data_IF_153888660145
#
_entry.id   IF_153888660145
#
_cell.length_a   1.000
_cell.length_b   1.000
_cell.length_c   1.000
_cell.angle_alpha   90.00
_cell.angle_beta   90.00
_cell.angle_gamma   90.00
#
_symmetry.space_group_name_H-M   'P 1'
#
loop_
_entity.id
_entity.type
_entity.pdbx_description
1 polymer ?
#
# COMPACT_ATOMS: atom_id res chain seq x y z
N UNK A 1 -67.44 37.01 18.61
CA UNK A 1 -66.19 37.90 18.08
C UNK A 1 -65.29 36.64 18.85
N UNK A 2 -64.75 35.93 17.75
CA UNK A 2 -64.06 34.99 18.24
C UNK A 2 -62.22 35.20 17.78
N UNK A 3 -61.66 34.77 18.67
CA UNK A 3 -60.00 34.99 18.73
C UNK A 3 -59.04 34.10 18.70
N UNK A 4 -59.01 32.55 18.03
CA UNK A 4 -58.39 31.67 17.93
C UNK A 4 -57.27 31.85 18.03
N UNK A 5 -56.09 31.74 18.95
CA UNK A 5 -54.50 32.19 18.46
C UNK A 5 -53.83 30.33 18.09
N UNK A 6 -53.08 30.28 17.01
CA UNK A 6 -52.92 29.08 16.41
C UNK A 6 -51.21 29.40 16.90
N UNK A 7 -50.72 27.87 17.68
CA UNK A 7 -49.36 28.11 18.02
C UNK A 7 -48.79 27.01 16.92
N UNK A 8 -47.79 27.50 16.23
CA UNK A 8 -47.03 27.01 14.94
C UNK A 8 -45.88 25.88 15.72
N UNK A 9 -46.06 24.77 15.67
CA UNK A 9 -45.06 23.74 16.46
C UNK A 9 -44.10 23.35 15.03
N UNK A 10 -42.92 24.60 15.59
CA UNK A 10 -41.81 24.73 14.68
C UNK A 10 -40.70 22.61 15.49
N UNK A 11 -41.25 21.64 14.21
CA UNK A 11 -40.29 20.29 13.96
C UNK A 11 -38.91 20.85 12.93
N UNK A 12 -37.99 20.74 14.45
CA UNK A 12 -36.78 21.05 14.28
C UNK A 12 -36.20 19.24 13.53
N UNK A 13 -36.29 19.17 12.42
CA UNK A 13 -35.38 17.84 11.67
C UNK A 13 -34.43 18.10 12.24
N UNK A 14 -33.53 18.06 13.14
CA UNK A 14 -32.17 17.47 13.26
C UNK A 14 -31.79 16.38 12.39
N UNK A 15 -31.65 16.31 10.97
CA UNK A 15 -30.99 15.60 10.02
C UNK A 15 -29.09 15.07 10.72
N UNK A 16 -29.87 14.05 11.51
CA UNK A 16 -28.20 13.38 11.85
C UNK A 16 -27.39 13.22 10.95
N UNK A 17 -26.81 13.98 10.35
CA UNK A 17 -25.59 13.64 9.47
C UNK A 17 -25.17 12.41 9.84
N UNK A 18 -25.00 11.30 9.23
CA UNK A 18 -23.95 9.91 9.88
C UNK A 18 -22.37 10.56 9.36
N UNK A 19 -22.02 10.83 10.45
CA UNK A 19 -20.57 10.55 10.84
C UNK A 19 -20.44 9.32 10.42
N UNK A 20 -19.24 9.45 9.11
CA UNK A 20 -18.96 8.01 8.72
C UNK A 20 -17.71 7.53 9.92
N UNK A 21 -18.24 6.96 10.56
CA UNK A 21 -17.59 6.05 12.05
C UNK A 21 -16.61 5.55 11.18
N UNK A 22 -15.22 6.19 12.38
CA UNK A 22 -14.25 5.25 11.70
C UNK A 22 -14.17 3.71 11.80
N UNK A 23 -13.58 3.15 11.19
CA UNK A 23 -13.54 1.18 10.86
C UNK A 23 -13.60 0.95 12.54
N UNK A 24 -14.34 -0.01 12.45
CA UNK A 24 -14.25 -0.64 13.63
C UNK A 24 -13.77 -2.32 14.08
N UNK A 25 -13.60 -2.45 14.72
CA UNK A 25 -12.45 -3.87 14.97
C UNK A 25 -13.75 -5.46 14.09
N UNK A 26 -15.26 -5.07 14.52
CA UNK A 26 -15.52 -6.28 14.00
C UNK A 26 -16.30 -5.72 12.39
N UNK A 27 -15.49 -4.66 11.61
CA UNK A 27 -15.87 -4.83 10.47
C UNK A 27 -14.43 -5.12 9.52
N UNK A 28 -13.39 -5.66 10.29
CA UNK A 28 -12.21 -6.50 10.01
C UNK A 28 -12.01 -7.93 9.96
N UNK A 29 -12.23 -8.55 8.80
CA UNK A 29 -11.80 -10.27 8.63
C UNK A 29 -10.23 -10.30 7.87
N UNK A 30 -9.54 -11.72 8.87
CA UNK A 30 -8.18 -11.66 8.98
C UNK A 30 -8.19 -12.88 7.94
N UNK A 31 -7.20 -13.09 6.89
CA UNK A 31 -7.12 -14.13 6.40
C UNK A 31 -5.71 -14.66 6.49
N UNK A 32 -6.02 -15.76 7.04
CA UNK A 32 -5.35 -16.97 7.76
C UNK A 32 -4.52 -17.76 6.68
N UNK A 33 -3.39 -17.87 6.72
CA UNK A 33 -2.44 -19.02 5.68
C UNK A 33 -2.33 -20.17 6.23
N UNK A 34 -3.42 -21.78 6.36
CA UNK A 34 -3.38 -22.53 6.86
C UNK A 34 -2.28 -23.36 7.26
N UNK A 35 -1.30 -23.11 5.95
CA UNK A 35 -0.02 -23.90 5.75
C UNK A 35 1.16 -23.07 6.23
N UNK A 36 0.71 -22.27 6.90
CA UNK A 36 2.17 -21.46 7.55
C UNK A 36 1.28 -21.40 9.59
N UNK A 37 1.64 -22.32 10.48
CA UNK A 37 1.05 -22.49 11.71
C UNK A 37 1.34 -20.88 12.49
N UNK A 38 2.44 -20.24 12.20
CA UNK A 38 2.64 -18.55 13.05
C UNK A 38 1.38 -17.69 12.77
N UNK A 39 1.00 -17.91 11.08
CA UNK A 39 -0.14 -17.10 11.23
C UNK A 39 -1.56 -17.08 11.65
N UNK A 40 -2.06 -18.32 12.06
CA UNK A 40 -2.99 -18.44 12.91
C UNK A 40 -2.36 -17.81 14.40
N UNK A 41 -1.57 -17.85 14.53
CA UNK A 41 -0.99 -17.09 16.14
C UNK A 41 -0.88 -16.21 15.97
N UNK A 42 -0.13 -15.25 15.09
CA UNK A 42 -0.31 -14.04 14.93
C UNK A 42 -2.16 -13.46 14.53
N UNK A 43 -2.50 -14.11 14.31
CA UNK A 43 -4.06 -13.79 14.09
C UNK A 43 -4.80 -13.94 15.42
N UNK A 44 -4.72 -14.47 16.18
CA UNK A 44 -5.25 -14.87 17.21
C UNK A 44 -5.01 -13.94 18.38
N UNK A 45 -3.56 -12.97 18.19
CA UNK A 45 -2.74 -11.79 18.85
C UNK A 45 -3.30 -10.52 18.23
N UNK A 46 -3.77 -10.50 16.73
CA UNK A 46 -4.61 -9.65 16.49
C UNK A 46 -5.63 -9.58 16.93
N UNK A 47 -6.81 -10.43 16.76
CA UNK A 47 -7.16 -10.51 17.92
C UNK A 47 -7.90 -10.18 19.26
N UNK A 48 -6.85 -10.46 19.88
CA UNK A 48 -6.92 -10.32 21.67
C UNK A 48 -6.31 -8.64 21.59
N UNK A 49 -5.58 -8.11 20.98
CA UNK A 49 -5.08 -6.76 21.28
C UNK A 49 -6.27 -5.68 20.65
N UNK A 50 -7.02 -5.78 19.37
CA UNK A 50 -7.55 -5.09 18.64
C UNK A 50 -9.18 -5.61 19.26
N UNK A 51 -9.91 -6.57 19.93
CA UNK A 51 -10.74 -6.84 19.99
C UNK A 51 -11.59 -7.36 18.58
N UNK A 52 -10.68 -7.86 17.69
CA UNK A 52 -11.98 -8.28 16.35
C UNK A 52 -12.32 -9.64 16.69
N UNK A 53 -13.32 -9.72 16.43
CA UNK A 53 -14.52 -11.30 16.86
C UNK A 53 -14.07 -12.64 16.09
N UNK A 54 -13.10 -13.41 17.27
CA UNK A 54 -12.57 -14.46 16.59
C UNK A 54 -13.48 -15.20 15.05
N UNK A 55 -14.43 -15.10 15.16
CA UNK A 55 -15.29 -15.55 13.94
C UNK A 55 -15.10 -14.89 12.90
N UNK A 56 -14.27 -13.82 12.89
CA UNK A 56 -13.83 -12.97 11.81
C UNK A 56 -12.51 -13.61 11.11
N UNK A 57 -11.84 -14.58 11.81
CA UNK A 57 -10.88 -15.19 10.93
C UNK A 57 -11.44 -16.15 9.57
N UNK A 58 -10.69 -16.28 8.79
CA UNK A 58 -11.34 -16.41 7.74
C UNK A 58 -9.72 -17.57 7.08
N UNK A 59 -9.73 -18.73 7.53
CA UNK A 59 -8.76 -19.66 7.35
C UNK A 59 -8.20 -20.26 5.93
N UNK A 60 -7.42 -20.08 4.79
CA UNK A 60 -7.26 -20.49 3.90
C UNK A 60 -6.53 -21.33 3.38
N UNK A 61 -6.25 -22.59 2.61
CA UNK A 61 -5.23 -23.66 2.14
C UNK A 61 -4.12 -23.03 1.06
N UNK A 62 -3.37 -21.83 0.75
CA UNK A 62 -2.56 -21.36 -0.22
C UNK A 62 -1.28 -21.64 0.14
N UNK A 63 -0.55 -20.98 -0.98
CA UNK A 63 1.06 -21.64 -0.97
C UNK A 63 1.85 -20.70 -0.12
N UNK A 64 2.92 -21.53 0.76
CA UNK A 64 3.54 -20.59 1.34
C UNK A 64 5.13 -19.57 0.80
N UNK A 65 4.67 -19.64 -0.78
CA UNK A 65 5.53 -18.83 -1.89
C UNK A 65 5.01 -17.20 -1.93
N UNK A 66 5.70 -16.16 -1.81
CA UNK A 66 5.21 -14.99 -2.43
C UNK A 66 4.49 -14.78 -3.55
N UNK A 67 4.52 -15.73 -4.32
CA UNK A 67 3.57 -15.76 -5.82
C UNK A 67 2.63 -16.86 -5.76
N UNK A 68 1.13 -16.62 -6.38
CA UNK A 68 0.11 -17.75 -6.39
C UNK A 68 -0.16 -17.28 -8.04
N UNK A 69 -0.62 -18.20 -8.34
CA UNK A 69 -1.17 -18.15 -9.74
C UNK A 69 -2.71 -17.82 -9.98
N UNK A 70 -3.39 -17.05 -11.01
CA UNK A 70 -4.33 -16.96 -11.06
C UNK A 70 -5.85 -17.52 -10.27
N UNK A 71 -5.41 -18.69 -10.74
CA UNK A 71 -6.45 -19.80 -11.12
C UNK A 71 -6.21 -20.66 -9.35
N UNK A 72 -5.26 -20.22 -8.81
CA UNK A 72 -5.23 -20.34 -7.06
C UNK A 72 -5.82 -19.32 -6.86
N UNK A 73 -5.72 -18.24 -6.63
CA UNK A 73 -6.46 -17.28 -6.27
C UNK A 73 -7.74 -16.52 -6.22
N UNK A 74 -8.34 -17.22 -7.65
CA UNK A 74 -9.95 -17.25 -7.87
C UNK A 74 -10.37 -18.46 -6.84
N UNK A 75 -9.71 -19.26 -6.71
CA UNK A 75 -10.36 -20.98 -6.52
C UNK A 75 -9.93 -21.34 -5.01
N UNK A 76 -8.81 -20.43 -4.20
CA UNK A 76 -8.47 -20.89 -3.19
C UNK A 76 -8.27 -19.79 -1.95
N UNK A 77 -8.63 -18.54 -2.61
CA UNK A 77 -8.99 -16.90 -2.15
C UNK A 77 -9.94 -16.34 -2.24
N UNK A 78 -10.65 -16.04 -3.33
CA UNK A 78 -12.15 -15.39 -3.83
C UNK A 78 -12.94 -16.26 -3.43
N UNK A 79 -12.59 -17.16 -3.94
CA UNK A 79 -14.19 -18.39 -3.94
C UNK A 79 -14.12 -18.71 -1.96
N UNK A 80 -13.25 -19.18 -1.42
CA UNK A 80 -13.89 -19.32 0.00
C UNK A 80 -13.94 -18.27 0.85
N UNK A 81 -13.39 -17.09 0.65
CA UNK A 81 -13.78 -15.55 1.30
C UNK A 81 -14.94 -15.24 0.88
N UNK A 82 -15.20 -15.17 -0.21
CA UNK A 82 -17.11 -14.63 -0.50
C UNK A 82 -18.21 -16.08 -0.22
N UNK A 83 -17.22 -16.47 0.29
CA UNK A 83 -18.22 -18.01 1.12
C UNK A 83 -18.31 -17.72 2.26
N UNK A 84 -17.61 -17.66 3.21
CA UNK A 84 -17.39 -17.28 4.60
C UNK A 84 -17.82 -15.44 4.96
N UNK A 85 -17.94 -14.66 3.64
CA UNK A 85 -18.61 -13.19 3.75
C UNK A 85 -20.14 -13.28 3.80
N UNK A 86 -20.94 -14.55 3.18
CA UNK A 86 -21.68 -14.51 2.92
C UNK A 86 -23.07 -14.24 4.08
N UNK A 87 -24.01 -13.21 3.46
CA UNK A 87 -24.52 -12.51 4.47
C UNK A 87 -23.84 -11.77 5.61
N UNK A 88 -22.69 -11.16 5.13
CA UNK A 88 -21.92 -10.12 5.83
C UNK A 88 -20.83 -8.93 5.37
N UNK A 89 -21.73 -9.10 3.52
CA UNK A 89 -21.11 -8.44 2.87
C UNK A 89 -21.14 -6.66 2.93
N UNK A 90 -22.17 -6.76 3.95
CA UNK A 90 -22.18 -4.67 4.29
C UNK A 90 -21.21 -4.82 5.15
N UNK A 91 -20.67 -5.50 6.00
CA UNK A 91 -20.04 -5.50 7.61
C UNK A 91 -18.76 -5.57 7.37
N UNK A 92 -18.20 -6.59 6.57
CA UNK A 92 -16.68 -6.31 5.95
C UNK A 92 -16.26 -5.62 5.27
N UNK A 93 -15.70 -4.72 5.48
CA UNK A 93 -15.24 -3.11 5.41
C UNK A 93 -13.66 -3.31 5.02
N UNK A 94 -12.93 -4.12 5.81
CA UNK A 94 -11.47 -4.31 5.48
C UNK A 94 -10.88 -5.99 5.65
N UNK A 95 -10.03 -6.17 4.80
CA UNK A 95 -9.65 -7.39 5.03
C UNK A 95 -8.31 -7.61 5.20
N UNK A 96 -7.73 -8.39 6.17
CA UNK A 96 -6.57 -8.12 6.76
C UNK A 96 -5.76 -9.54 6.58
N UNK A 97 -4.24 -9.42 5.80
CA UNK A 97 -3.85 -10.46 5.24
C UNK A 97 -3.06 -10.89 6.46
N UNK A 98 -2.74 -11.73 6.61
CA UNK A 98 -1.97 -12.62 7.90
C UNK A 98 -0.60 -13.05 7.10
N UNK A 99 0.39 -12.71 8.23
CA UNK A 99 1.46 -13.62 7.90
C UNK A 99 1.32 -14.72 7.22
N UNK A 100 2.48 -14.92 6.04
CA UNK A 100 2.29 -16.13 5.61
C UNK A 100 1.82 -16.44 4.08
N UNK A 101 0.59 -15.13 3.89
CA UNK A 101 -0.16 -15.12 2.72
C UNK A 101 0.30 -14.46 1.27
N UNK A 102 0.32 -15.09 0.08
CA UNK A 102 1.19 -14.97 -0.89
C UNK A 102 0.82 -13.06 -1.13
N UNK A 103 2.18 -12.43 -1.72
CA UNK A 103 2.35 -11.37 -1.99
C UNK A 103 1.42 -10.81 -3.69
N UNK A 104 1.87 -11.58 -4.48
CA UNK A 104 1.25 -11.31 -5.70
C UNK A 104 0.57 -12.31 -6.92
N UNK A 105 -0.63 -11.94 -6.94
CA UNK A 105 -0.75 -12.54 -8.17
C UNK A 105 -0.39 -12.73 -9.44
N UNK A 106 0.07 -13.66 -10.05
CA UNK A 106 0.56 -13.90 -11.56
C UNK A 106 -0.57 -13.52 -12.73
N UNK A 107 -0.06 -13.21 -13.34
CA UNK A 107 -0.97 -12.90 -14.76
C UNK A 107 -1.56 -14.47 -15.08
N UNK A 108 -2.42 -14.26 -15.91
CA UNK A 108 -3.58 -15.45 -16.45
C UNK A 108 -2.51 -15.98 -17.39
N UNK A 109 -2.14 -17.40 -17.36
CA UNK A 109 -1.36 -18.15 -18.44
C UNK A 109 -2.15 -19.53 -19.05
N UNK A 110 -2.27 -20.00 -19.63
CA UNK A 110 -2.47 -21.79 -20.02
C UNK A 110 -1.25 -22.46 -19.54
N UNK A 111 -1.90 -23.64 -19.87
CA UNK A 111 -0.77 -24.44 -18.97
C UNK A 111 1.11 -24.53 -19.98
N UNK A 112 0.22 -24.21 -21.03
CA UNK A 112 1.20 -24.72 -22.02
C UNK A 112 2.42 -22.92 -22.06
N UNK A 113 1.55 -21.75 -21.95
CA UNK A 113 2.51 -20.48 -21.26
C UNK A 113 2.73 -21.27 -19.88
N UNK A 114 2.79 -21.64 -19.24
CA UNK A 114 2.99 -21.47 -17.90
C UNK A 114 4.32 -22.37 -17.96
N UNK A 115 4.91 -23.63 -19.05
CA UNK A 115 5.22 -24.61 -19.34
C UNK A 115 6.36 -23.66 -20.06
N UNK A 116 6.14 -22.95 -20.86
CA UNK A 116 6.88 -22.27 -21.55
C UNK A 116 7.89 -20.88 -20.63
N UNK A 117 7.10 -20.03 -19.72
CA UNK A 117 7.86 -19.56 -18.63
C UNK A 117 8.24 -19.70 -18.06
N UNK A 118 8.56 -21.11 -17.26
CA UNK A 118 9.24 -21.66 -16.42
C UNK A 118 10.49 -22.16 -17.17
N UNK A 119 10.39 -22.60 -18.50
CA UNK A 119 11.53 -22.61 -19.09
C UNK A 119 12.13 -21.55 -19.13
N UNK A 120 12.02 -20.15 -19.85
CA UNK A 120 12.19 -19.16 -20.34
C UNK A 120 12.86 -18.37 -18.86
N UNK A 121 12.52 -18.44 -18.02
CA UNK A 121 13.07 -17.59 -16.46
C UNK A 121 14.44 -18.44 -16.45
N UNK A 122 14.04 -20.00 -16.10
CA UNK A 122 15.40 -21.05 -15.88
C UNK A 122 16.48 -20.69 -16.88
N UNK A 123 16.13 -20.42 -18.05
CA UNK A 123 17.33 -20.31 -19.58
C UNK A 123 17.82 -18.24 -19.28
N UNK A 124 16.56 -18.28 -18.65
CA UNK A 124 17.28 -16.34 -18.44
C UNK A 124 18.08 -16.41 -17.18
N UNK A 125 17.89 -16.83 -16.03
CA UNK A 125 18.49 -16.70 -14.88
C UNK A 125 19.98 -17.28 -15.04
N UNK A 126 20.24 -18.68 -16.23
CA UNK A 126 20.97 -18.77 -16.08
C UNK A 126 22.33 -18.07 -16.93
N UNK A 127 21.31 -17.43 -17.84
CA UNK A 127 21.93 -16.72 -18.84
C UNK A 127 22.59 -15.63 -17.81
N UNK A 128 22.16 -14.27 -17.46
CA UNK A 128 22.22 -13.74 -16.48
C UNK A 128 23.47 -13.85 -15.71
N UNK A 129 23.38 -15.25 -14.64
CA UNK A 129 23.87 -15.85 -14.16
C UNK A 129 25.77 -15.63 -15.02
N UNK A 130 25.76 -15.84 -16.17
CA UNK A 130 26.62 -16.51 -17.31
C UNK A 130 27.50 -14.74 -17.33
N UNK A 131 26.43 -13.92 -17.97
CA UNK A 131 26.21 -12.48 -18.23
C UNK A 131 27.28 -12.04 -16.52
N UNK A 132 26.66 -11.69 -16.05
CA UNK A 132 27.07 -11.25 -14.68
C UNK A 132 29.32 -11.96 -14.38
N UNK A 133 28.99 -12.91 -14.56
CA UNK A 133 30.47 -14.03 -14.25
C UNK A 133 31.33 -13.09 -15.10
N UNK A 134 31.20 -12.79 -16.73
CA UNK A 134 31.67 -12.32 -17.60
C UNK A 134 31.96 -11.00 -17.46
N UNK A 135 31.00 -10.20 -16.83
CA UNK A 135 31.27 -8.61 -16.75
C UNK A 135 32.59 -8.64 -15.36
N UNK A 136 32.61 -9.46 -14.42
CA UNK A 136 33.14 -9.97 -13.11
C UNK A 136 34.48 -9.83 -13.59
N UNK A 137 34.79 -10.81 -14.53
CA UNK A 137 35.96 -11.43 -15.33
C UNK A 137 36.57 -10.42 -16.23
N UNK A 138 35.92 -9.44 -16.37
CA UNK A 138 36.10 -8.23 -17.49
C UNK A 138 36.65 -9.03 -18.77
N UNK A 139 35.61 -10.05 -19.05
CA UNK A 139 35.55 -10.36 -20.22
C UNK A 139 35.61 -9.63 -21.91
N UNK A 140 36.16 -9.69 -22.89
CA UNK A 140 36.10 -8.83 -24.23
C UNK A 140 34.53 -8.67 -24.39
N UNK A 141 34.03 -7.69 -25.24
CA UNK A 141 32.62 -7.33 -25.80
C UNK A 141 32.23 -8.65 -26.43
N UNK A 142 33.17 -8.97 -27.55
CA UNK A 142 32.76 -10.20 -28.03
C UNK A 142 32.48 -11.59 -27.63
N UNK A 143 32.42 -11.70 -26.23
CA UNK A 143 31.94 -12.42 -25.33
C UNK A 143 30.81 -12.14 -24.66
N UNK A 144 30.93 -10.87 -24.54
CA UNK A 144 29.51 -10.38 -23.75
C UNK A 144 28.20 -9.82 -24.35
N UNK A 145 28.41 -9.34 -25.92
CA UNK A 145 27.54 -9.06 -26.38
C UNK A 145 26.75 -10.09 -26.69
N UNK A 146 26.71 -11.55 -26.89
CA UNK A 146 25.65 -12.61 -27.32
C UNK A 146 25.11 -13.21 -26.26
N UNK A 147 25.59 -13.09 -24.52
CA UNK A 147 25.26 -13.39 -23.23
C UNK A 147 23.82 -12.21 -23.20
N UNK A 148 24.27 -10.98 -23.54
CA UNK A 148 23.19 -10.16 -23.36
C UNK A 148 22.57 -9.68 -24.10
N UNK A 149 22.59 -10.31 -25.60
CA UNK A 149 21.14 -10.38 -26.58
C UNK A 149 20.28 -11.58 -26.23
N UNK A 150 21.41 -13.16 -25.97
CA UNK A 150 20.51 -14.17 -25.61
C UNK A 150 19.22 -13.81 -24.45
N UNK A 151 19.92 -13.09 -23.20
CA UNK A 151 18.89 -12.65 -21.99
C UNK A 151 18.37 -11.78 -22.78
N UNK A 152 18.09 -10.45 -23.41
CA UNK A 152 17.58 -9.86 -23.49
C UNK A 152 16.22 -10.77 -24.89
N UNK A 153 16.48 -11.58 -25.53
CA UNK A 153 15.36 -12.12 -26.31
C UNK A 153 15.30 -13.05 -25.58
N UNK A 154 15.59 -13.89 -24.67
CA UNK A 154 14.56 -14.37 -23.86
C UNK A 154 13.91 -13.76 -22.59
N UNK A 155 14.44 -12.41 -22.34
CA UNK A 155 13.28 -11.79 -21.61
C UNK A 155 12.46 -11.01 -22.12
N UNK A 156 12.40 -10.86 -23.92
CA UNK A 156 11.65 -10.86 -24.74
C UNK A 156 10.25 -11.47 -25.36
N UNK A 157 10.68 -13.35 -24.82
CA UNK A 157 9.85 -13.96 -25.53
C UNK A 157 8.82 -14.20 -24.15
N UNK A 158 9.66 -14.06 -22.44
CA UNK A 158 8.88 -14.19 -21.63
C UNK A 158 7.84 -12.91 -21.45
N UNK A 159 8.16 -11.57 -21.97
CA UNK A 159 7.43 -10.50 -22.15
C UNK A 159 5.92 -11.12 -23.05
N UNK A 160 6.41 -11.61 -24.22
CA UNK A 160 5.18 -11.84 -25.61
C UNK A 160 4.80 -12.64 -24.65
N UNK A 161 5.12 -13.25 -23.71
CA UNK A 161 3.96 -15.03 -23.04
C UNK A 161 2.96 -14.30 -21.88
N UNK A 162 3.12 -13.20 -21.11
CA UNK A 162 2.51 -12.40 -20.42
C UNK A 162 1.51 -11.92 -20.74
N UNK A 163 0.51 -11.75 -20.14
CA UNK A 163 -0.94 -11.09 -20.22
C UNK A 163 -0.22 -9.63 -19.78
N UNK A 164 0.47 -8.94 -20.47
CA UNK A 164 1.54 -7.56 -20.07
C UNK A 164 1.00 -6.73 -18.75
N UNK A 165 1.37 -6.51 -17.91
CA UNK A 165 0.62 -5.51 -16.65
C UNK A 165 -0.67 -6.11 -16.21
N UNK A 166 -0.47 -7.65 -16.03
CA UNK A 166 -2.29 -8.13 -14.93
C UNK A 166 -1.31 -9.63 -14.22
N UNK A 167 -0.13 -9.27 -13.85
CA UNK A 167 0.25 -9.30 -12.64
C UNK A 167 0.14 -8.43 -11.52
N UNK A 168 -0.43 -9.17 -10.30
CA UNK A 168 -1.24 -7.76 -9.17
C UNK A 168 -0.54 -7.81 -7.88
N UNK A 169 -0.74 -7.08 -6.98
CA UNK A 169 -0.64 -7.39 -5.45
C UNK A 169 -1.70 -8.69 -5.07
N UNK A 170 -2.13 -9.41 -4.96
CA UNK A 170 -2.87 -10.05 -3.65
C UNK A 170 -4.23 -8.92 -2.87
N UNK A 171 -3.35 -7.94 -2.44
CA UNK A 171 -4.10 -6.81 -1.45
C UNK A 171 -5.37 -6.11 -2.84
N UNK A 172 -4.46 -5.94 -3.83
CA UNK A 172 -4.93 -5.02 -4.37
C UNK A 172 -6.44 -5.86 -5.37
N UNK A 173 -5.90 -6.98 -5.66
CA UNK A 173 -6.82 -7.85 -6.01
C UNK A 173 -7.92 -8.64 -4.75
N UNK A 174 -7.86 -8.79 -3.89
CA UNK A 174 -8.83 -8.40 -2.87
C UNK A 174 -9.48 -7.08 -2.30
N UNK A 175 -8.68 -5.69 -2.98
CA UNK A 175 -9.70 -4.77 -2.69
C UNK A 175 -11.03 -4.72 -3.77
N UNK A 176 -10.99 -5.69 -4.77
CA UNK A 176 -12.07 -5.66 -6.07
C UNK A 176 -12.85 -7.71 -5.52
N UNK A 177 -12.53 -7.74 -4.02
CA UNK A 177 -13.67 -8.74 -4.05
C UNK A 177 -15.03 -9.02 -4.80
N UNK A 178 -15.85 -7.86 -4.67
CA UNK A 178 -16.77 -8.48 -5.50
C UNK A 178 -17.34 -7.56 -6.66
N UNK A 179 -16.15 -7.72 -7.02
CA UNK A 179 -15.92 -7.33 -8.78
C UNK A 179 -16.04 -8.68 -9.65
N UNK A 180 -16.91 -9.24 -9.85
CA UNK A 180 -17.55 -10.56 -10.88
C UNK A 180 -16.62 -10.32 -12.27
N UNK A 181 -16.64 -9.09 -12.66
CA UNK A 181 -15.78 -9.09 -13.93
C UNK A 181 -15.07 -7.94 -14.01
N UNK A 182 -13.85 -7.50 -14.26
CA UNK A 182 -12.72 -6.44 -14.53
C UNK A 182 -11.46 -6.54 -15.55
N UNK A 183 -11.49 -5.49 -15.96
CA UNK A 183 -10.01 -5.22 -16.35
C UNK A 183 -8.84 -5.94 -15.95
N UNK A 184 -8.01 -6.68 -15.95
CA UNK A 184 -6.83 -7.04 -15.54
C UNK A 184 -5.61 -6.69 -15.90
N UNK A 185 -5.82 -6.09 -17.07
CA UNK A 185 -4.73 -5.02 -17.89
C UNK A 185 -4.66 -3.39 -16.84
N UNK A 186 -3.77 -3.31 -15.98
CA UNK A 186 -2.83 -2.40 -15.54
C UNK A 186 -3.78 -1.70 -14.47
N UNK A 187 -3.90 -0.74 -13.90
CA UNK A 187 -4.92 -0.10 -12.94
C UNK A 187 -5.88 0.39 -13.21
N UNK A 188 -7.37 0.14 -11.98
CA UNK A 188 -8.37 0.63 -11.77
C UNK A 188 -8.48 1.83 -10.98
N UNK A 189 -8.88 2.80 -11.41
CA UNK A 189 -9.42 3.86 -10.94
C UNK A 189 -10.18 3.75 -9.05
N UNK A 190 -9.95 4.19 -8.04
CA UNK A 190 -10.21 3.60 -7.15
C UNK A 190 -11.78 4.76 -6.48
N UNK A 191 -12.59 3.95 -6.67
CA UNK A 191 -13.71 4.35 -6.09
C UNK A 191 -14.03 4.98 -4.92
N UNK A 192 -13.32 5.07 -4.29
CA UNK A 192 -12.99 5.48 -2.31
C UNK A 192 -12.28 6.99 -2.47
N UNK A 193 -11.34 7.22 -3.49
CA UNK A 193 -10.48 8.41 -3.66
C UNK A 193 -11.38 9.81 -3.46
N UNK A 194 -10.96 10.32 -2.61
CA UNK A 194 -10.98 11.67 -2.05
C UNK A 194 -11.60 12.54 -2.81
N UNK A 195 -10.99 12.66 -3.56
CA UNK A 195 -11.24 13.43 -5.17
C UNK A 195 -11.97 13.04 -5.94
N UNK A 196 -12.23 12.42 -5.84
CA UNK A 196 -13.36 11.18 -7.23
C UNK A 196 -14.53 12.42 -6.98
N UNK A 197 -15.05 13.21 -8.21
CA UNK A 197 -16.17 13.76 -8.23
C UNK A 197 -17.57 12.81 -8.10
N UNK A 198 -17.82 13.82 -7.65
CA UNK A 198 -19.74 12.61 -7.62
C UNK A 198 -20.88 12.61 -8.37
N UNK A 199 -20.06 13.15 -9.33
CA UNK A 199 -21.43 13.14 -10.51
C UNK A 199 -20.59 12.07 -11.33
N UNK A 200 -19.75 11.41 -11.77
CA UNK A 200 -19.10 10.15 -12.50
C UNK A 200 -20.50 8.79 -12.46
N UNK A 201 -20.89 8.75 -13.68
CA UNK A 201 -21.87 8.24 -14.16
C UNK A 201 -21.62 6.61 -13.87
N UNK A 202 -22.23 6.00 -13.07
CA UNK A 202 -21.93 4.59 -13.33
C UNK A 202 -22.27 4.34 -11.39
N UNK A 203 -22.45 2.94 -11.19
CA UNK A 203 -22.18 2.44 -9.80
C UNK A 203 -21.10 1.68 -10.35
N UNK A 204 -19.89 1.65 -9.87
CA UNK A 204 -18.51 0.95 -9.57
C UNK A 204 -19.59 -0.28 -8.46
N UNK A 205 -19.18 -1.20 -8.67
CA UNK A 205 -19.43 -2.47 -7.24
C UNK A 205 -18.81 -1.94 -6.13
N UNK A 206 -18.90 -2.25 -4.93
CA UNK A 206 -18.07 -2.35 -3.51
C UNK A 206 -16.53 -2.44 -3.79
N UNK A 207 -15.67 -1.85 -3.11
CA UNK A 207 -14.34 -2.47 -3.09
C UNK A 207 -14.19 -2.34 -1.56
N UNK A 208 -13.58 -3.08 -0.78
CA UNK A 208 -13.18 -3.88 0.14
C UNK A 208 -11.75 -3.20 0.79
N UNK A 209 -11.40 -2.27 1.70
CA UNK A 209 -10.06 -1.68 2.11
C UNK A 209 -8.78 -3.03 2.69
N UNK A 210 -7.98 -2.75 2.44
CA UNK A 210 -6.77 -4.01 2.67
C UNK A 210 -5.61 -3.71 2.92
N UNK A 211 -4.98 -4.66 4.47
CA UNK A 211 -4.16 -4.30 4.61
C UNK A 211 -3.23 -5.67 5.03
N UNK A 212 -2.05 -5.66 5.50
CA UNK A 212 -1.17 -6.43 5.37
C UNK A 212 -0.63 -6.56 7.27
N UNK A 213 -0.69 -7.47 8.16
CA UNK A 213 0.13 -7.90 9.15
C UNK A 213 1.39 -9.04 8.46
N UNK A 214 2.20 -8.70 8.31
CA UNK A 214 3.50 -9.34 7.68
C UNK A 214 5.04 -8.32 7.63
N UNK A 215 5.72 -9.47 7.86
CA UNK A 215 7.09 -9.05 7.85
C UNK A 215 8.37 -10.05 7.77
N UNK A 216 9.22 -9.52 7.69
CA UNK A 216 10.75 -10.58 7.46
C UNK A 216 10.62 -11.78 8.44
N UNK A 217 10.15 -11.71 9.93
CA UNK A 217 9.78 -13.03 10.96
C UNK A 217 8.38 -12.56 11.22
N UNK A 218 7.85 -13.64 12.36
CA UNK A 218 6.88 -13.83 12.88
C UNK A 218 6.67 -12.78 13.96
N UNK A 219 8.21 -12.49 14.52
CA UNK A 219 8.40 -11.82 15.48
C UNK A 219 8.22 -10.08 15.21
N UNK A 220 8.33 -9.97 13.75
CA UNK A 220 8.39 -8.59 13.43
C UNK A 220 7.08 -8.07 13.04
N UNK A 221 5.93 -9.23 12.57
CA UNK A 221 4.71 -9.07 12.27
C UNK A 221 3.89 -8.92 13.69
N UNK A 222 4.15 -9.86 14.36
CA UNK A 222 3.41 -9.51 15.94
C UNK A 222 4.00 -8.23 16.21
N UNK A 223 5.07 -7.77 16.32
CA UNK A 223 5.57 -6.32 16.53
C UNK A 223 4.74 -5.00 16.47
N UNK A 224 4.52 -4.97 14.88
CA UNK A 224 3.34 -4.59 14.06
C UNK A 224 2.37 -4.00 14.51
N UNK A 225 1.56 -4.82 15.19
CA UNK A 225 0.23 -5.08 16.00
C UNK A 225 0.98 -4.02 17.51
N UNK A 226 1.56 -4.54 18.57
CA UNK A 226 1.94 -4.24 19.34
C UNK A 226 2.92 -2.51 19.52
N UNK A 227 3.82 -2.11 18.23
CA UNK A 227 3.44 -0.70 18.15
C UNK A 227 3.10 0.04 18.09
N UNK A 228 1.97 -0.56 17.19
CA UNK A 228 0.66 0.67 16.97
C UNK A 228 -0.47 0.33 17.86
N UNK A 229 -0.42 0.13 18.85
CA UNK A 229 -1.27 -0.08 19.93
C UNK A 229 -0.97 0.60 21.03
N UNK A 230 0.40 0.78 21.16
CA UNK A 230 1.38 1.21 22.02
C UNK A 230 1.56 2.70 21.90
N UNK A 231 1.73 3.24 20.18
CA UNK A 231 1.87 4.72 20.20
C UNK A 231 0.25 5.34 19.76
N UNK A 232 -1.00 4.49 19.66
CA UNK A 232 -2.32 4.71 20.08
C UNK A 232 -2.20 5.47 21.15
N UNK A 233 -1.81 4.27 22.41
CA UNK A 233 -1.85 4.43 23.78
C UNK A 233 -1.16 6.06 24.78
N UNK A 234 0.07 5.98 23.71
CA UNK A 234 1.15 7.21 24.35
C UNK A 234 1.09 8.24 23.16
N UNK A 235 0.30 7.96 22.27
CA UNK A 235 0.80 9.53 20.96
C UNK A 235 1.77 8.36 19.94
N UNK A 236 1.90 8.89 18.74
CA UNK A 236 3.12 9.34 18.06
C UNK A 236 3.86 10.51 18.40
N UNK A 237 4.68 10.35 18.71
CA UNK A 237 6.09 11.40 18.75
C UNK A 237 7.20 11.32 18.24
N UNK A 238 8.11 12.28 18.07
CA UNK A 238 8.96 11.84 16.74
C UNK A 238 9.23 12.95 15.94
N UNK A 239 10.13 12.90 14.93
CA UNK A 239 10.48 13.61 14.12
C UNK A 239 10.18 13.12 12.96
N UNK A 240 10.02 13.82 11.67
CA UNK A 240 9.60 13.98 10.44
C UNK A 240 10.49 14.03 9.40
N UNK A 241 10.98 13.26 8.57
CA UNK A 241 12.04 13.00 8.16
C UNK A 241 11.19 12.58 6.30
N UNK A 242 11.65 13.67 5.68
CA UNK A 242 11.07 13.78 4.03
C UNK A 242 12.70 13.97 3.04
N UNK A 243 12.41 13.21 2.47
CA UNK A 243 13.67 12.69 1.58
C UNK A 243 13.02 12.65 -0.50
N UNK A 244 13.67 14.06 -0.62
CA UNK A 244 12.77 14.56 -2.19
C UNK A 244 14.03 14.92 -3.10
N UNK A 245 14.36 15.21 -4.23
CA UNK A 245 14.95 15.00 -4.87
C UNK A 245 15.14 16.71 -5.41
N UNK A 246 13.96 17.68 -5.47
CA UNK A 246 14.19 19.04 -5.51
C UNK A 246 14.47 19.48 -6.90
N UNK A 247 13.39 17.88 -7.57
CA UNK A 247 12.53 18.36 -9.28
C UNK A 247 12.06 19.40 -9.28
N UNK A 248 12.34 20.40 -9.81
CA UNK A 248 11.59 21.54 -9.95
C UNK A 248 10.93 21.78 -11.74
N UNK A 249 11.30 21.17 -12.29
CA UNK A 249 10.92 21.25 -13.77
C UNK A 249 9.41 20.70 -14.07
N UNK A 250 8.69 21.15 -14.24
CA UNK A 250 7.01 20.80 -14.15
C UNK A 250 7.18 20.68 -15.76
N UNK A 251 6.61 19.57 -15.97
CA UNK A 251 6.11 19.41 -17.57
C UNK A 251 4.75 20.67 -18.21
N UNK A 252 4.91 20.89 -19.22
CA UNK A 252 3.39 20.78 -19.65
C UNK A 252 2.34 20.52 -19.70
N UNK A 253 1.44 20.56 -18.98
CA UNK A 253 0.31 19.95 -18.56
C UNK A 253 0.57 18.20 -17.56
N UNK A 254 0.99 18.55 -16.77
CA UNK A 254 1.26 17.80 -15.85
C UNK A 254 0.20 17.65 -14.28
N UNK A 255 -0.13 16.41 -14.32
CA UNK A 255 -1.58 16.22 -13.66
C UNK A 255 -1.20 16.17 -12.23
N UNK A 256 -0.11 16.44 -11.45
CA UNK A 256 0.38 16.30 -10.47
C UNK A 256 0.45 14.44 -10.22
N UNK A 257 0.63 13.97 -11.14
CA UNK A 257 0.91 12.35 -10.76
C UNK A 257 2.12 11.91 -11.33
N UNK A 258 3.14 12.24 -12.08
CA UNK A 258 4.23 12.34 -12.52
C UNK A 258 5.35 12.51 -11.33
N UNK A 259 6.94 12.07 -11.85
CA UNK A 259 7.50 12.16 -10.95
C UNK A 259 7.61 13.64 -9.72
N UNK A 260 7.52 14.92 -11.05
CA UNK A 260 7.50 16.00 -10.67
C UNK A 260 6.46 16.59 -9.41
N UNK A 261 5.39 15.57 -9.53
CA UNK A 261 4.10 16.44 -9.15
C UNK A 261 4.50 15.46 -7.65
N UNK A 262 4.99 14.41 -7.63
CA UNK A 262 5.27 13.50 -6.19
C UNK A 262 6.30 14.01 -5.47
N UNK A 263 7.44 14.44 -6.58
CA UNK A 263 8.17 15.26 -5.58
C UNK A 263 7.73 16.65 -5.02
N UNK A 264 6.79 17.37 -5.49
CA UNK A 264 6.28 18.32 -5.16
C UNK A 264 5.01 17.78 -3.92
N UNK A 265 4.95 17.29 -3.86
CA UNK A 265 4.09 16.73 -3.01
C UNK A 265 4.70 16.39 -1.81
N UNK A 266 5.77 15.59 -1.58
CA UNK A 266 6.66 15.95 -0.67
C UNK A 266 7.27 17.15 0.19
N UNK A 267 7.29 17.77 -0.23
CA UNK A 267 7.78 19.44 0.00
C UNK A 267 6.68 19.68 0.41
N UNK A 268 5.49 19.41 -0.33
CA UNK A 268 4.36 20.18 0.68
C UNK A 268 4.02 19.21 1.80
N UNK A 269 3.91 17.89 1.56
CA UNK A 269 4.04 17.31 2.88
C UNK A 269 5.14 17.99 4.24
N UNK A 270 6.17 18.23 4.06
CA UNK A 270 7.25 18.72 4.96
C UNK A 270 6.49 19.88 5.23
N UNK A 271 5.82 21.41 4.50
CA UNK A 271 5.75 22.56 4.46
C UNK A 271 4.38 22.33 5.96
N UNK A 272 3.14 21.24 5.33
CA UNK A 272 1.92 21.25 6.08
C UNK A 272 2.26 20.62 7.21
N UNK A 273 3.14 19.38 7.74
CA UNK A 273 3.43 19.12 8.58
C UNK A 273 4.32 19.89 9.95
N UNK A 274 5.01 20.86 9.24
CA UNK A 274 5.98 22.16 10.08
C UNK A 274 5.14 22.98 10.04
N UNK A 275 4.34 23.71 9.47
CA UNK A 275 3.62 25.21 9.62
C UNK A 275 2.49 24.99 10.26
N UNK A 276 2.09 24.35 9.97
CA UNK A 276 0.34 24.09 10.33
C UNK A 276 0.12 22.64 11.50
N UNK A 277 1.07 21.55 11.25
CA UNK A 277 1.27 20.48 12.29
C UNK A 277 2.45 20.58 13.41
N UNK A 278 2.80 21.71 13.36
CA UNK A 278 4.17 22.14 14.73
C UNK A 278 4.91 21.09 15.05
N UNK A 279 5.11 19.93 13.77
CA UNK A 279 6.30 18.94 14.07
C UNK A 279 7.58 19.54 13.77
N UNK A 280 8.62 18.65 14.12
CA UNK A 280 9.67 18.42 13.68
C UNK A 280 9.93 18.05 12.48
N UNK A 281 10.29 19.42 11.34
CA UNK A 281 10.60 18.13 10.29
C UNK A 281 11.60 18.65 9.56
N UNK A 282 12.41 17.64 9.09
CA UNK A 282 13.73 17.96 8.38
C UNK A 282 13.22 17.53 6.83
N UNK A 283 13.87 18.49 5.81
CA UNK A 283 13.70 18.35 4.36
C UNK A 283 14.94 18.24 4.09
N UNK A 284 15.54 16.85 3.59
CA UNK A 284 16.17 16.70 2.02
C UNK A 284 16.04 17.06 0.68
N UNK A 285 15.96 17.95 -0.24
CA UNK A 285 15.60 18.51 -0.98
C UNK A 285 16.85 18.78 -2.33
N UNK A 286 17.16 17.23 -2.39
CA UNK A 286 18.23 17.28 -3.68
C UNK A 286 18.56 16.02 -3.91
N UNK A 287 19.51 15.41 -4.61
CA UNK A 287 19.71 13.67 -4.57
C UNK A 287 19.86 13.11 -4.35
N UNK A 288 20.72 13.42 -3.13
CA UNK A 288 20.94 12.75 -1.71
C UNK A 288 20.35 12.09 -1.08
N UNK A 289 20.27 10.67 -0.50
CA UNK A 289 19.73 10.54 0.40
C UNK A 289 20.49 10.60 1.87
N UNK A 290 19.28 10.48 2.98
CA UNK A 290 19.94 10.75 4.38
C UNK A 290 20.70 9.69 4.37
N UNK A 291 22.30 10.59 4.89
CA UNK A 291 23.37 9.53 5.63
C UNK A 291 22.34 8.20 6.53
N UNK A 292 23.58 7.17 6.76
CA UNK A 292 23.03 6.11 7.62
C UNK A 292 23.00 6.34 8.81
N UNK A 293 21.68 6.17 9.29
CA UNK A 293 21.75 6.67 11.18
C UNK A 293 21.79 7.93 11.56
N UNK A 294 21.28 9.18 10.36
CA UNK A 294 21.13 10.71 10.34
C UNK A 294 20.06 10.87 11.16
N UNK A 295 19.13 10.25 10.91
CA UNK A 295 17.60 10.12 11.10
C UNK A 295 16.75 9.94 12.31
N UNK A 296 17.17 10.61 13.33
CA UNK A 296 16.93 10.10 15.05
C UNK A 296 15.64 10.72 15.36
N UNK A 297 15.13 9.25 16.37
CA UNK A 297 13.70 9.73 17.10
C UNK A 297 12.26 9.69 15.56
N UNK A 298 12.69 9.10 14.35
CA UNK A 298 11.60 9.29 13.29
C UNK A 298 10.86 8.50 13.20
N UNK A 299 9.85 9.42 13.64
CA UNK A 299 7.91 8.88 13.45
C UNK A 299 7.57 9.06 12.51
N UNK A 300 7.74 9.81 11.37
CA UNK A 300 7.31 9.89 9.97
C UNK A 300 8.64 9.70 8.73
N UNK A 301 8.43 9.06 8.08
CA UNK A 301 9.69 9.14 6.82
C UNK A 301 9.10 8.52 5.35
N UNK A 302 9.20 9.86 4.27
CA UNK A 302 8.86 9.50 3.20
C UNK A 302 9.96 9.93 2.17
N UNK A 303 10.64 9.04 1.72
CA UNK A 303 12.34 8.80 0.86
C UNK A 303 11.89 8.55 -0.35
N UNK A 304 12.64 9.40 -1.83
CA UNK A 304 12.86 8.96 -3.38
C UNK A 304 13.90 8.31 -3.54
N UNK A 305 12.77 7.03 -4.61
CA UNK A 305 13.95 6.29 -5.17
C UNK A 305 15.19 6.11 -5.36
N UNK A 306 15.60 5.04 -4.68
CA UNK A 306 16.62 4.55 -4.57
C UNK A 306 16.32 2.66 -4.49
N UNK A 307 15.92 2.39 -6.08
CA UNK A 307 15.03 0.65 -5.93
C UNK A 307 16.16 -0.04 -5.43
N UNK A 308 15.63 -1.13 -4.61
CA UNK A 308 16.70 -1.90 -3.84
C UNK A 308 18.04 -1.78 -3.42
N UNK A 309 18.30 -0.59 -2.73
CA UNK A 309 19.36 0.18 -2.64
C UNK A 309 18.83 0.57 -0.83
N UNK A 310 18.48 -0.21 -0.09
CA UNK A 310 18.20 0.42 1.11
C UNK A 310 19.28 0.77 1.52
N UNK A 311 19.02 1.93 2.34
CA UNK A 311 19.62 2.81 3.18
C UNK A 311 19.46 2.76 4.96
N UNK A 312 20.11 2.40 6.06
CA UNK A 312 19.58 2.45 7.13
C UNK A 312 19.52 3.86 8.00
N UNK A 313 19.03 5.19 7.25
CA UNK A 313 19.13 6.07 7.71
C UNK A 313 18.62 6.43 8.82
N UNK A 314 17.18 5.93 8.93
CA UNK A 314 16.43 5.84 10.36
C UNK A 314 16.64 4.99 11.06
N UNK A 315 16.96 5.94 12.64
CA UNK A 315 16.17 5.24 13.63
C UNK A 315 14.82 5.77 14.32
N UNK A 316 13.96 4.51 13.91
CA UNK A 316 12.61 4.66 14.18
C UNK A 316 12.16 4.40 15.69
N UNK A 317 11.23 5.58 16.41
CA UNK A 317 10.07 4.97 17.27
C UNK A 317 8.82 4.18 16.87
N UNK A 318 8.47 3.43 17.96
CA UNK A 318 7.44 2.81 18.10
C UNK A 318 6.43 3.21 17.27
N UNK A 319 5.62 2.33 16.70
CA UNK A 319 4.49 3.09 16.03
C UNK A 319 5.04 3.85 14.52
N UNK A 320 6.42 3.93 13.92
CA UNK A 320 7.02 5.06 12.89
C UNK A 320 6.30 4.46 11.66
N UNK A 321 5.91 5.58 11.07
CA UNK A 321 5.08 5.54 9.45
C UNK A 321 5.76 5.77 8.71
N UNK A 322 6.89 4.40 7.55
CA UNK A 322 7.90 4.81 6.88
C UNK A 322 7.99 4.35 5.19
N UNK A 323 7.88 4.95 3.98
CA UNK A 323 8.11 4.07 3.09
C UNK A 323 9.11 4.98 2.40
N UNK A 324 9.70 4.18 1.02
CA UNK A 324 10.56 4.84 0.00
C UNK A 324 9.51 5.02 -1.61
N UNK A 325 9.54 6.06 -2.32
CA UNK A 325 9.18 5.97 -4.11
C UNK A 325 9.84 5.35 -4.54
N UNK A 326 9.84 3.41 -4.86
CA UNK A 326 10.63 2.88 -5.80
C UNK A 326 9.78 1.91 -6.09
N UNK A 327 10.21 1.25 -7.01
CA UNK A 327 9.78 0.08 -7.56
C UNK A 327 9.89 -1.39 -6.45
N UNK A 328 9.55 -2.15 -7.09
CA UNK A 328 9.59 -3.90 -6.86
C UNK A 328 10.06 -4.09 -5.50
N UNK A 329 9.55 -2.79 -4.43
CA UNK A 329 10.00 -2.76 -3.17
C UNK A 329 9.38 -3.87 -1.87
N UNK A 330 8.35 -4.65 -2.46
CA UNK A 330 7.67 -5.65 -1.56
C UNK A 330 7.46 -6.88 -2.58
N UNK A 331 8.67 -7.43 -3.12
CA UNK A 331 9.03 -8.52 -4.07
C UNK A 331 8.92 -9.83 -2.59
N UNK A 332 9.25 -9.94 -1.62
CA UNK A 332 8.88 -10.91 -0.49
C UNK A 332 9.39 -9.84 0.78
N UNK A 333 8.82 -10.00 1.70
CA UNK A 333 9.08 -9.91 2.86
C UNK A 333 9.80 -11.03 3.90
N UNK A 334 9.46 -12.13 3.36
CA UNK A 334 10.64 -13.49 4.10
C UNK A 334 11.66 -13.47 3.80
N UNK A 335 12.13 -13.39 2.58
CA UNK A 335 12.93 -14.11 1.51
C UNK A 335 14.01 -12.60 1.87
N UNK A 336 15.78 -12.77 2.10
CA UNK A 336 16.65 -11.66 2.21
C UNK A 336 16.52 -10.97 0.40
N UNK A 337 16.12 -9.36 0.52
CA UNK A 337 16.38 -8.56 -0.54
C UNK A 337 16.99 -6.97 0.19
N UNK A 338 17.03 -6.24 -0.66
CA UNK A 338 17.44 -4.75 -0.56
C UNK A 338 16.91 -3.91 -0.47
N UNK A 339 15.36 -4.50 -0.55
CA UNK A 339 13.87 -3.77 -0.63
C UNK A 339 13.93 -2.70 0.35
N UNK A 340 13.11 -1.88 0.35
CA UNK A 340 12.80 -0.79 1.55
C UNK A 340 11.64 -1.47 2.53
N UNK A 341 10.50 -2.08 1.76
CA UNK A 341 9.43 -2.55 2.61
C UNK A 341 10.56 -3.41 3.54
N UNK A 342 10.75 -4.65 2.97
CA UNK A 342 11.22 -5.22 3.85
C UNK A 342 12.56 -4.87 5.14
N UNK A 343 13.45 -3.72 4.87
CA UNK A 343 14.04 -3.42 5.29
C UNK A 343 13.49 -2.62 6.40
N UNK A 344 12.83 -1.89 6.15
CA UNK A 344 12.56 -0.98 6.98
C UNK A 344 11.26 -1.61 8.41
N UNK A 345 10.74 -2.65 8.06
CA UNK A 345 10.28 -3.29 9.05
C UNK A 345 11.41 -3.94 9.82
N UNK A 346 12.68 -4.13 9.42
CA UNK A 346 13.84 -4.97 9.92
C UNK A 346 14.27 -3.53 11.03
N UNK A 347 14.18 -2.34 10.16
CA UNK A 347 14.90 -1.54 11.62
C UNK A 347 14.07 -0.92 12.24
N UNK A 348 12.62 -1.06 12.47
CA UNK A 348 11.51 -0.74 13.17
C UNK A 348 10.66 -0.33 12.80
N UNK A 349 10.07 0.30 11.68
CA UNK A 349 9.53 0.80 11.48
C UNK A 349 7.98 0.36 11.51
N UNK A 350 6.55 0.31 12.07
CA UNK A 350 5.37 -0.28 12.35
C UNK A 350 4.58 0.01 11.34
N UNK A 351 5.21 0.52 9.95
CA UNK A 351 4.22 0.58 8.67
C UNK A 351 4.85 0.90 7.31
N UNK A 352 5.26 0.15 6.67
CA UNK A 352 5.24 0.97 5.30
C UNK A 352 4.37 0.05 4.04
N UNK A 353 4.64 0.78 2.86
CA UNK A 353 3.97 0.26 1.85
C UNK A 353 4.92 0.19 0.70
N UNK A 354 4.51 -0.49 -0.29
CA UNK A 354 5.19 -0.69 -1.42
C UNK A 354 4.58 -1.67 -2.52
N UNK A 355 5.60 -1.88 -3.88
CA UNK A 355 4.88 -2.82 -4.67
C UNK A 355 5.44 -3.45 -5.08
N UNK A 356 4.61 -5.02 -5.40
CA UNK A 356 4.99 -5.75 -5.83
C UNK A 356 5.47 -6.17 -7.05
N UNK A 357 5.64 -4.96 -8.02
CA UNK A 357 5.87 -5.15 -9.72
C UNK A 357 6.58 -3.20 -9.57
N UNK A 358 6.57 -2.94 -10.91
CA UNK A 358 6.47 -2.03 -11.44
C UNK A 358 4.96 -1.02 -11.18
N UNK A 359 4.95 0.00 -10.38
CA UNK A 359 3.83 0.32 -10.20
C UNK A 359 3.50 1.74 -10.52
N UNK A 360 4.54 2.81 -11.67
CA UNK A 360 4.50 3.88 -11.92
C UNK A 360 4.58 4.88 -10.81
N UNK A 361 4.92 6.01 -10.62
CA UNK A 361 4.37 7.36 -9.01
C UNK A 361 3.12 7.22 -9.09
N UNK A 362 2.38 7.00 -10.20
CA UNK A 362 1.08 7.83 -9.32
C UNK A 362 0.11 6.87 -8.81
N UNK A 363 0.67 5.34 -8.61
CA UNK A 363 0.31 4.34 -7.25
C UNK A 363 0.33 4.58 -6.13
N UNK A 364 1.10 5.32 -5.79
CA UNK A 364 1.58 5.86 -4.53
C UNK A 364 0.94 6.79 -3.90
N UNK A 365 0.27 6.96 -3.10
CA UNK A 365 -0.36 7.58 -2.27
C UNK A 365 0.53 8.72 -2.01
N UNK A 366 -0.29 10.16 -2.53
CA UNK A 366 0.50 11.74 -2.28
C UNK A 366 0.89 11.74 -0.86
N UNK A 367 2.03 11.83 -0.53
CA UNK A 367 2.72 12.12 0.77
C UNK A 367 1.84 12.97 1.79
N UNK A 368 1.92 14.60 1.15
CA UNK A 368 0.90 15.39 1.70
C UNK A 368 -0.54 14.64 2.30
N UNK A 369 -1.38 14.38 1.14
CA UNK A 369 -2.64 13.69 1.20
C UNK A 369 -2.69 12.62 2.21
N UNK A 370 -1.92 11.54 2.15
CA UNK A 370 -1.88 10.28 3.15
C UNK A 370 -1.40 11.02 4.54
N UNK A 371 -0.28 11.61 4.59
CA UNK A 371 0.00 12.03 5.82
C UNK A 371 -0.81 13.02 6.51
N UNK A 372 -1.20 13.98 6.03
CA UNK A 372 -2.06 15.20 6.28
C UNK A 372 -3.21 14.13 6.68
N UNK A 373 -4.22 13.21 5.85
CA UNK A 373 -5.67 12.95 6.28
C UNK A 373 -4.99 12.13 7.68
N UNK A 374 -4.05 11.27 7.73
CA UNK A 374 -3.94 11.02 9.20
C UNK A 374 -3.64 11.40 10.39
N UNK A 375 -2.93 12.29 10.21
CA UNK A 375 -2.31 13.70 10.60
C UNK A 375 -3.84 14.32 11.72
N UNK A 376 -4.74 14.35 11.17
CA UNK A 376 -5.89 15.01 11.40
C UNK A 376 -6.43 13.95 12.48
N UNK A 377 -6.15 12.36 12.63
CA UNK A 377 -6.31 11.78 13.84
C UNK A 377 -8.34 10.95 13.45
N UNK A 378 -8.38 11.59 12.31
CA UNK A 378 -9.89 11.18 12.20
C UNK A 378 -10.00 10.03 11.08
N UNK A 379 -9.01 9.50 10.77
CA UNK A 379 -9.04 8.28 10.04
C UNK A 379 -7.72 7.33 10.40
N UNK A 380 -7.97 6.22 10.43
CA UNK A 380 -7.20 5.07 10.76
C UNK A 380 -6.31 4.90 9.29
N UNK A 381 -5.50 4.16 9.34
CA UNK A 381 -4.31 3.84 8.46
C UNK A 381 -4.91 3.18 7.14
N UNK A 382 -5.88 2.04 7.39
CA UNK A 382 -6.16 1.55 5.78
C UNK A 382 -7.23 2.80 5.46
N UNK A 383 -7.87 3.58 6.23
CA UNK A 383 -8.65 4.39 5.95
C UNK A 383 -8.24 5.55 5.08
N UNK A 384 -7.10 6.23 5.63
CA UNK A 384 -6.28 6.81 4.81
C UNK A 384 -5.78 6.79 3.39
N UNK A 385 -4.89 5.44 3.48
CA UNK A 385 -4.76 4.61 2.59
C UNK A 385 -5.50 4.37 1.50
N UNK A 386 -6.81 3.78 1.56
CA UNK A 386 -7.93 3.86 0.87
C UNK A 386 -8.45 4.94 0.58
N UNK A 387 -8.17 6.19 0.84
CA UNK A 387 -8.71 7.69 0.51
C UNK A 387 -7.87 8.25 -0.47
N UNK A 388 -6.21 7.81 -0.08
CA UNK A 388 -5.87 8.37 -0.76
C UNK A 388 -4.44 7.96 -2.08
N UNK A 389 -5.08 6.37 -2.08
CA UNK A 389 -4.35 5.95 -3.28
C UNK A 389 -5.42 6.37 -4.37
N UNK A 390 -4.85 6.21 -5.47
CA UNK A 390 -5.36 6.77 -6.91
C UNK A 390 -5.99 5.72 -7.50
N UNK A 391 -5.61 4.17 -7.66
CA UNK A 391 -6.06 3.36 -7.84
C UNK A 391 -6.42 2.26 -6.62
N UNK A 392 -7.32 1.22 -7.02
CA UNK A 392 -7.75 0.50 -6.38
C UNK A 392 -6.96 -0.86 -6.96
N UNK A 393 -6.52 -1.26 -7.89
CA UNK A 393 -5.51 -1.92 -8.58
C UNK A 393 -4.55 -0.98 -9.28
N UNK A 394 -3.23 -1.22 -8.70
CA UNK A 394 -2.18 -2.42 -8.81
C UNK A 394 -1.48 -3.11 -8.23
N UNK A 395 -0.11 -2.63 -8.28
CA UNK A 395 1.15 -3.31 -7.36
C UNK A 395 0.70 -3.31 -6.30
N UNK A 396 0.44 -2.39 -5.24
CA UNK A 396 0.74 -1.61 -4.07
C UNK A 396 -0.13 -2.71 -2.78
N UNK A 397 1.04 -2.96 -1.76
CA UNK A 397 0.63 -3.52 -0.55
C UNK A 397 0.82 -2.30 0.62
N UNK A 398 -0.25 -2.46 1.53
CA UNK A 398 -0.02 -1.41 2.90
C UNK A 398 0.10 -2.42 3.56
N UNK A 399 1.19 -2.32 4.28
CA UNK A 399 1.77 -3.39 5.53
C UNK A 399 1.62 -2.51 7.03
N UNK A 400 0.74 -2.79 7.90
CA UNK A 400 0.17 -2.45 8.96
C UNK A 400 -0.76 -2.79 9.70
N UNK A 401 -0.92 -2.13 10.77
CA UNK A 401 -2.39 -2.41 11.12
C UNK A 401 -3.55 -1.28 10.60
N UNK A 402 -4.64 -1.71 10.12
CA UNK A 402 -5.33 -1.17 9.82
C UNK A 402 -6.25 -0.14 10.41
N UNK A 403 -6.38 -0.58 11.43
CA UNK A 403 -6.96 0.29 12.49
C UNK A 403 -6.35 1.65 13.55
N UNK A 404 -5.05 1.81 12.99
CA UNK A 404 -3.82 2.17 13.26
C UNK A 404 -3.96 3.87 13.36
N UNK A 405 -4.41 4.30 14.29
CA UNK A 405 -4.49 5.93 14.18
C UNK A 405 -3.84 6.87 15.02
N UNK A 406 -2.96 6.90 15.01
CA UNK A 406 -1.89 7.62 16.33
C UNK A 406 -2.37 9.06 16.78
N UNK A 407 -3.13 9.78 15.74
CA UNK A 407 -3.36 11.21 16.03
C UNK A 407 -4.67 11.06 16.71
N UNK A 408 -5.13 10.42 16.36
CA UNK A 408 -6.85 10.36 16.87
C UNK A 408 -7.25 11.13 18.62
N UNK A 409 -6.53 11.05 19.69
CA UNK A 409 -6.45 11.40 20.74
C UNK A 409 -5.04 13.11 20.69
N UNK A 410 -4.61 13.20 19.72
CA UNK A 410 -3.86 14.40 19.48
C UNK A 410 -3.60 14.73 17.98
N UNK A 411 -4.42 15.17 17.24
CA UNK A 411 -4.70 15.26 16.28
C UNK A 411 -3.40 16.89 15.82
N UNK A 412 -3.12 16.55 14.60
CA UNK A 412 -1.86 17.97 14.57
C UNK A 412 -2.40 18.61 13.49
N UNK A 413 -3.45 18.58 12.82
CA UNK A 413 -4.62 18.90 11.37
C UNK A 413 -5.73 18.71 11.72
N UNK A 414 -6.09 19.67 11.13
CA UNK A 414 -8.17 19.53 10.22
C UNK A 414 -8.13 19.13 9.07
N UNK A 415 -8.76 18.10 9.03
CA UNK A 415 -9.20 17.88 7.61
C UNK A 415 -9.62 19.07 6.43
N UNK A 416 -9.52 20.35 7.04
CA UNK A 416 -9.75 21.20 5.69
C UNK A 416 -8.49 21.96 5.57
N UNK A 417 -7.23 21.64 6.49
CA UNK A 417 -5.86 21.84 6.24
C UNK A 417 -5.44 21.38 4.54
N UNK A 418 -5.77 20.00 4.90
CA UNK A 418 -5.53 18.87 3.21
C UNK A 418 -5.74 19.37 2.30
N UNK A 419 -5.19 19.45 1.48
CA UNK A 419 -5.77 20.11 -0.31
C UNK A 419 -4.87 19.50 -1.24
N UNK A 420 -5.77 19.32 -2.20
CA UNK A 420 -5.05 18.34 -3.76
C UNK A 420 -3.76 18.97 -3.63
N UNK A 421 -2.69 17.89 -3.59
CA UNK A 421 -0.89 18.42 -3.87
C UNK A 421 -1.06 17.68 -4.94
N UNK A 422 0.49 17.77 -5.64
CA UNK A 422 0.25 19.34 -5.32
C UNK A 422 -0.36 20.03 -5.87
N UNK A 423 -0.53 21.44 -5.45
CA UNK A 423 -1.40 22.99 -5.66
C UNK A 423 -1.83 22.61 -6.81
N UNK A 424 -1.51 22.21 -8.30
CA UNK A 424 -1.79 22.19 -9.50
C UNK A 424 -2.61 21.08 -9.93
N UNK A 425 -1.97 19.73 -8.93
CA UNK A 425 -2.62 18.56 -8.95
C UNK A 425 -4.04 18.34 -9.06
N UNK A 426 -4.50 17.40 -9.93
CA UNK A 426 -6.11 17.18 -10.39
C UNK A 426 -6.38 15.51 -10.18
N UNK A 427 -7.85 15.51 -9.68
CA UNK A 427 -7.97 13.92 -9.90
C UNK A 427 -8.26 14.03 -11.70
N UNK A 428 -7.62 12.66 -12.21
CA UNK A 428 -7.36 11.88 -12.87
C UNK A 428 -8.12 10.84 -13.29
N UNK A 429 -8.68 10.84 -14.23
CA UNK A 429 -10.03 9.31 -14.55
C UNK A 429 -9.60 8.79 -16.05
N UNK A 430 -10.01 7.73 -15.92
CA UNK A 430 -10.52 6.46 -17.35
C UNK A 430 -10.67 7.42 -18.68
N UNK A 431 -11.68 9.00 -18.74
CA UNK A 431 -12.15 9.62 -19.58
C UNK A 431 -11.13 10.25 -20.20
N UNK A 432 -10.06 10.56 -19.75
CA UNK A 432 -8.86 11.28 -20.02
C UNK A 432 -7.94 10.94 -20.26
#
# INVERSE_FOLDING_TARGET
>A
MVFFRWLSLCLFFTGVCPALLALEPREVFLLVNKAEPESQKIADYYCEMRKVPKENIIVLDVTTEDEISRKDYDTKIVTPVRTALKGKETQAKCLLSIYGMPLRVLAPLTAEQEQQLVKFRRDLESKRAELDKARKDKLPKEKVDPLEKEANDLQGKINGLIYHEAEASVDSELTLLWWEKYNLQRFLFNPLHWQRPKDIKGKSPTVIMTSRIDGPTPAIARRLITDAVNAEAKGLEGKVYVDARGLTKIPKGDSGWGLEGYDESMREMAALLKEVGKMDVTLENTEKLFPVKSCKDCALYCGWYSVANFVDCCEFVPGAIAWHLASYECLSLHKENNGWCRNLLLKGATVTLGPVAEPYSAAFPKPEEFFGFLATGKYTLVEAYARTSLFTSWMMVLIGDPLYNPYKKSPKLKEADVKPSPKWGRYISSDE
#
